data_IF_166492725243
#
_entry.id   IF_166492725243
#
_cell.length_a   1.000
_cell.length_b   1.000
_cell.length_c   1.000
_cell.angle_alpha   90.00
_cell.angle_beta   90.00
_cell.angle_gamma   90.00
#
_symmetry.space_group_name_H-M   'P 1'
#
loop_
_entity.id
_entity.type
_entity.pdbx_description
1 polymer ?
#
# COMPACT_ATOMS: atom_id res chain seq x y z
N UNK A 1 7.98 13.69 15.93
CA UNK A 1 7.68 12.63 15.19
C UNK A 1 6.22 12.56 14.54
N UNK A 2 5.43 11.75 15.44
CA UNK A 2 3.84 11.76 15.18
C UNK A 2 3.37 12.91 14.50
N UNK A 3 3.39 14.30 15.40
CA UNK A 3 2.81 14.91 14.37
C UNK A 3 3.44 16.00 13.05
N UNK A 4 4.49 15.48 12.93
CA UNK A 4 5.15 15.59 11.57
C UNK A 4 4.38 14.96 10.61
N UNK A 5 4.17 13.26 11.05
CA UNK A 5 3.51 12.50 10.25
C UNK A 5 1.88 12.83 10.30
N UNK A 6 1.51 13.16 11.27
CA UNK A 6 -0.34 13.94 11.04
C UNK A 6 0.09 14.88 9.98
N UNK A 7 0.97 15.89 9.70
CA UNK A 7 0.74 17.18 8.94
C UNK A 7 1.25 16.37 7.66
N UNK A 8 1.64 15.30 6.92
CA UNK A 8 2.32 15.07 5.87
C UNK A 8 1.13 14.12 5.72
N UNK A 9 0.24 13.36 6.45
CA UNK A 9 -1.42 12.74 5.93
C UNK A 9 -2.17 13.62 5.64
N UNK A 10 -2.63 15.01 6.46
CA UNK A 10 -3.32 15.62 6.18
C UNK A 10 -3.02 16.61 4.97
N UNK A 11 -1.61 16.71 4.46
CA UNK A 11 -1.32 17.44 3.38
C UNK A 11 -1.23 16.47 2.44
N UNK A 12 -0.86 15.43 2.43
CA UNK A 12 -1.36 14.44 1.31
C UNK A 12 -2.36 14.04 0.99
N UNK A 13 -3.40 14.26 2.02
CA UNK A 13 -5.35 13.53 1.31
C UNK A 13 -5.80 15.04 0.53
N UNK A 14 -5.38 15.93 1.34
CA UNK A 14 -6.29 16.87 0.52
C UNK A 14 -7.27 16.72 -0.17
N UNK A 15 -8.28 16.18 0.71
CA UNK A 15 -9.41 16.14 0.88
C UNK A 15 -9.73 15.48 -0.42
N UNK A 16 -9.28 14.23 -0.96
CA UNK A 16 -9.14 13.67 -2.07
C UNK A 16 -8.53 13.75 -3.09
N UNK A 17 -8.03 14.65 -3.45
CA UNK A 17 -6.97 15.08 -4.31
C UNK A 17 -5.68 15.40 -4.26
N UNK A 18 -5.49 13.67 -3.83
CA UNK A 18 -4.17 13.45 -3.33
C UNK A 18 -2.81 14.19 -3.74
N UNK A 19 -1.90 14.64 -2.88
CA UNK A 19 -0.72 14.77 -2.95
C UNK A 19 0.52 14.28 -2.65
N UNK A 20 1.82 13.91 -3.48
CA UNK A 20 2.82 13.24 -3.74
C UNK A 20 3.45 13.99 -2.27
N UNK A 21 3.82 13.48 -1.43
CA UNK A 21 4.77 14.33 -0.69
C UNK A 21 5.93 12.62 0.20
N UNK A 22 6.91 13.95 0.97
CA UNK A 22 8.51 13.18 1.53
C UNK A 22 8.22 13.88 2.88
N UNK A 23 8.21 13.53 4.38
CA UNK A 23 8.98 13.57 5.24
C UNK A 23 9.96 13.31 5.55
N UNK A 24 11.14 13.53 5.73
CA UNK A 24 12.91 13.53 5.87
C UNK A 24 12.61 14.03 7.26
N UNK A 25 12.99 12.63 7.97
CA UNK A 25 14.01 12.75 9.71
C UNK A 25 15.12 12.66 9.67
N UNK A 26 15.85 13.20 11.07
CA UNK A 26 17.14 13.35 11.15
C UNK A 26 17.76 12.21 10.24
N UNK A 27 18.92 12.81 9.77
CA UNK A 27 19.66 11.25 8.84
C UNK A 27 20.31 10.39 10.15
N UNK A 28 20.96 9.43 9.98
CA UNK A 28 21.68 8.31 10.65
C UNK A 28 23.12 9.33 11.02
N UNK A 29 23.45 8.62 11.93
CA UNK A 29 24.64 9.07 12.68
C UNK A 29 25.57 7.92 12.82
N UNK A 30 25.61 7.56 14.70
CA UNK A 30 26.71 6.27 14.97
C UNK A 30 25.42 5.14 14.74
N UNK A 31 24.47 4.83 14.37
CA UNK A 31 23.68 3.62 14.11
C UNK A 31 22.88 3.29 15.46
N UNK A 32 22.88 4.38 16.50
CA UNK A 32 22.17 3.85 17.06
C UNK A 32 21.47 4.60 17.76
N UNK A 33 21.58 6.21 17.06
CA UNK A 33 20.28 7.58 17.53
C UNK A 33 19.50 7.39 16.19
N UNK A 34 18.98 6.15 15.37
CA UNK A 34 17.89 6.35 14.17
C UNK A 34 16.80 6.71 14.57
N UNK A 35 16.20 7.45 13.76
CA UNK A 35 14.70 7.70 13.78
C UNK A 35 14.03 6.67 12.90
N UNK A 36 13.40 6.15 13.45
CA UNK A 36 12.46 4.93 12.73
C UNK A 36 10.65 5.08 12.74
N UNK A 37 9.81 4.65 11.86
CA UNK A 37 8.76 4.26 11.53
C UNK A 37 8.59 2.82 11.37
N UNK A 38 7.84 2.07 12.61
CA UNK A 38 8.13 0.63 12.51
C UNK A 38 6.95 -0.11 11.58
N UNK A 39 5.75 0.86 10.90
CA UNK A 39 4.78 0.28 10.29
C UNK A 39 5.72 0.19 8.78
N UNK A 40 5.19 -0.56 8.22
CA UNK A 40 5.81 -0.55 6.26
C UNK A 40 5.00 0.58 5.70
N UNK A 41 3.33 0.93 6.33
CA UNK A 41 2.76 2.10 5.80
C UNK A 41 2.62 2.87 6.56
N UNK A 42 2.18 4.47 6.72
CA UNK A 42 1.87 5.14 7.22
C UNK A 42 0.35 4.80 7.80
N UNK A 43 -0.19 4.33 6.75
CA UNK A 43 -2.06 3.88 7.11
C UNK A 43 -1.61 2.32 6.49
N UNK A 44 -2.32 1.44 7.43
CA UNK A 44 -2.53 0.14 6.86
C UNK A 44 -3.26 -0.71 7.89
N UNK A 45 -4.10 -2.06 7.21
CA UNK A 45 -5.58 -2.31 8.47
C UNK A 45 -4.57 -3.51 9.11
N UNK A 46 -5.29 -3.46 10.56
CA UNK A 46 -4.22 -4.48 11.01
C UNK A 46 -4.90 -6.19 11.13
N UNK A 47 -4.20 -6.73 11.46
CA UNK A 47 -4.52 -8.38 11.39
C UNK A 47 -5.00 -8.98 12.32
N UNK A 48 -5.80 -10.48 12.68
CA UNK A 48 -5.43 -10.62 14.04
C UNK A 48 -5.93 -12.05 13.72
N UNK A 49 -5.35 -12.82 14.25
CA UNK A 49 -5.78 -14.44 14.26
C UNK A 49 -6.62 -14.74 15.13
N UNK A 50 -7.51 -15.48 14.97
CA UNK A 50 -8.97 -16.29 15.61
C UNK A 50 -8.63 -17.29 16.75
N UNK A 51 -9.11 -17.65 17.23
CA UNK A 51 -8.60 -19.16 18.38
C UNK A 51 -8.92 -20.41 16.92
N UNK A 52 -9.91 -20.23 16.17
CA UNK A 52 -9.93 -21.48 15.21
C UNK A 52 -8.98 -21.32 13.92
N UNK A 53 -8.14 -20.53 13.84
CA UNK A 53 -6.67 -20.61 12.83
C UNK A 53 -7.47 -19.69 12.08
N UNK A 54 -8.61 -19.03 11.22
CA UNK A 54 -9.23 -17.93 10.85
C UNK A 54 -8.29 -16.44 11.11
N UNK A 55 -8.18 -15.35 10.37
CA UNK A 55 -7.98 -14.43 10.43
C UNK A 55 -9.11 -13.15 9.87
N UNK A 56 -9.06 -12.53 11.04
CA UNK A 56 -9.82 -11.09 10.76
C UNK A 56 -9.21 -10.28 10.13
N UNK A 57 -9.74 -8.74 9.59
CA UNK A 57 -8.83 -8.13 8.93
C UNK A 57 -7.62 -8.40 7.76
N UNK A 58 -6.51 -8.09 8.08
CA UNK A 58 -5.12 -8.12 6.77
C UNK A 58 -4.24 -9.10 7.29
N UNK A 59 -4.37 -9.98 6.69
CA UNK A 59 -3.76 -11.20 6.76
C UNK A 59 -1.87 -10.92 6.66
N UNK A 60 -1.60 -9.91 5.91
CA UNK A 60 -0.29 -9.32 5.97
C UNK A 60 -0.28 -8.55 6.93
N UNK A 61 -0.98 -8.12 8.06
CA UNK A 61 -0.25 -7.43 9.32
C UNK A 61 -0.48 -8.30 11.00
N UNK A 62 -0.66 -9.50 10.32
CA UNK A 62 -0.51 -10.05 11.74
C UNK A 62 0.93 -10.24 12.81
N UNK A 63 1.56 -10.31 12.36
CA UNK A 63 2.78 -10.08 13.08
C UNK A 63 2.78 -8.51 13.54
N UNK A 64 2.41 -7.70 12.80
CA UNK A 64 3.16 -6.37 13.10
C UNK A 64 1.82 -5.73 14.14
N UNK A 65 0.55 -6.32 14.20
CA UNK A 65 -0.62 -6.00 14.98
C UNK A 65 -0.47 -6.81 16.18
N UNK A 66 0.31 -7.84 16.50
CA UNK A 66 0.43 -8.65 17.56
C UNK A 66 1.84 -7.69 18.61
N UNK A 67 2.41 -6.84 17.80
CA UNK A 67 3.47 -6.39 18.22
C UNK A 67 3.24 -4.78 18.97
N UNK A 68 1.73 -4.42 18.20
CA UNK A 68 1.32 -3.16 18.38
C UNK A 68 0.17 -3.79 19.86
N UNK A 69 -0.17 -4.72 19.65
CA UNK A 69 -1.07 -5.37 20.67
C UNK A 69 -0.35 -5.38 22.33
N UNK A 70 1.40 -5.58 22.04
CA UNK A 70 2.47 -6.21 23.13
C UNK A 70 3.04 -4.72 23.59
N UNK A 71 2.95 -3.50 22.63
CA UNK A 71 3.03 -1.98 23.76
C UNK A 71 1.50 -1.65 24.21
N UNK A 72 0.56 -2.35 24.02
CA UNK A 72 -0.18 -1.82 24.94
C UNK A 72 -1.67 -1.49 24.18
N UNK A 73 -1.26 -1.61 22.59
CA UNK A 73 -2.59 -0.90 22.15
C UNK A 73 -3.51 -1.90 21.82
N UNK A 74 -4.59 -1.67 21.89
CA UNK A 74 -5.93 -1.93 22.31
C UNK A 74 -6.89 -2.05 21.27
N UNK A 75 -7.48 -2.93 20.41
CA UNK A 75 -8.61 -3.16 19.08
C UNK A 75 -9.38 -3.53 19.46
N UNK A 76 -9.84 -2.81 18.41
CA UNK A 76 -11.36 -3.47 18.21
C UNK A 76 -12.00 -4.48 17.72
N UNK A 77 -10.60 -5.11 16.82
CA UNK A 77 -11.07 -6.18 16.37
C UNK A 77 -11.73 -6.61 15.37
N UNK A 78 -11.73 -5.25 14.57
CA UNK A 78 -12.92 -5.30 13.10
C UNK A 78 -11.99 -5.94 12.00
N UNK A 79 -12.56 -5.91 10.64
CA UNK A 79 -11.96 -6.34 9.51
C UNK A 79 -10.97 -5.15 8.70
N UNK A 80 -11.10 -3.71 9.34
CA UNK A 80 -10.55 -2.66 8.75
C UNK A 80 -10.42 -1.55 10.07
N UNK A 81 -9.51 -2.00 11.35
CA UNK A 81 -9.11 -1.55 12.03
C UNK A 81 -7.83 -0.55 12.06
N UNK A 82 -7.74 0.92 11.71
CA UNK A 82 -6.24 1.52 11.26
C UNK A 82 -5.50 0.77 12.34
N UNK A 83 -4.10 0.42 12.10
CA UNK A 83 -3.17 0.14 13.12
C UNK A 83 -2.54 1.71 13.68
N UNK A 84 -1.92 1.50 15.02
CA UNK A 84 -1.49 2.30 15.22
C UNK A 84 0.17 3.01 14.40
N UNK A 85 0.61 4.21 14.39
CA UNK A 85 1.97 4.23 14.52
C UNK A 85 3.04 3.81 15.29
N UNK A 86 3.69 3.28 15.08
CA UNK A 86 4.81 2.67 16.08
C UNK A 86 6.33 3.32 15.69
N UNK A 87 6.79 4.30 16.81
CA UNK A 87 7.80 5.45 16.45
C UNK A 87 8.95 5.34 17.25
N UNK A 88 10.06 5.14 16.68
CA UNK A 88 11.66 5.07 17.91
C UNK A 88 11.89 6.17 17.31
N UNK A 89 12.44 7.26 18.16
CA UNK A 89 13.67 8.69 17.88
C UNK A 89 14.38 8.77 18.83
N UNK A 90 15.47 8.80 18.37
CA UNK A 90 16.71 9.49 18.64
C UNK A 90 17.24 7.79 19.14
N UNK A 91 17.27 6.53 18.39
CA UNK A 91 17.21 5.42 19.08
C UNK A 91 16.84 5.24 20.70
N UNK A 92 15.30 5.37 20.78
CA UNK A 92 15.02 5.36 22.23
C UNK A 92 14.01 4.11 21.69
N UNK A 93 13.48 3.40 22.58
CA UNK A 93 12.37 2.32 22.22
C UNK A 93 11.00 2.94 21.93
N UNK A 94 10.43 2.09 21.13
CA UNK A 94 9.38 2.70 20.28
C UNK A 94 8.30 2.96 21.13
N UNK A 95 7.45 3.84 21.03
CA UNK A 95 5.97 4.25 21.09
C UNK A 95 5.13 3.60 20.38
N UNK A 96 3.70 3.60 20.66
CA UNK A 96 2.41 3.54 20.06
C UNK A 96 1.78 4.82 20.10
N UNK A 97 1.02 5.43 18.99
CA UNK A 97 0.53 6.21 18.90
C UNK A 97 -0.66 6.32 17.80
N UNK A 98 -1.92 6.48 18.16
CA UNK A 98 -3.33 6.33 17.42
C UNK A 98 -3.64 7.95 16.51
N UNK A 99 -3.63 7.23 15.09
CA UNK A 99 -4.06 7.88 14.59
C UNK A 99 -5.46 8.63 14.34
N UNK A 100 -5.35 9.77 14.38
CA UNK A 100 -6.82 10.63 14.39
C UNK A 100 -7.98 10.24 13.15
N UNK A 101 -8.38 10.11 13.72
CA UNK A 101 -9.42 8.99 12.65
C UNK A 101 -10.06 10.00 11.68
N UNK A 102 -9.88 11.59 11.65
CA UNK A 102 -10.41 12.62 10.49
C UNK A 102 -9.47 12.95 9.88
N UNK A 103 -7.85 12.29 10.00
CA UNK A 103 -7.27 12.41 8.87
C UNK A 103 -7.13 10.85 8.14
N UNK A 104 -7.64 10.44 8.44
CA UNK A 104 -7.90 8.95 7.50
C UNK A 104 -9.05 8.88 6.61
N UNK A 105 -8.85 9.19 5.33
CA UNK A 105 -9.94 9.29 4.20
C UNK A 105 -10.06 7.95 3.99
N UNK A 106 -10.86 7.27 3.85
CA UNK A 106 -11.18 6.03 3.78
C UNK A 106 -12.42 5.88 2.66
N UNK A 107 -12.31 5.18 1.61
CA UNK A 107 -13.25 4.84 0.07
C UNK A 107 -14.33 3.53 0.48
N UNK A 108 -15.63 3.80 0.82
CA UNK A 108 -16.29 2.44 0.51
C UNK A 108 -16.48 2.44 -0.69
N UNK A 109 -16.08 0.67 -0.98
CA UNK A 109 -16.66 0.03 -2.37
C UNK A 109 -17.38 -0.26 -2.37
N UNK A 110 -18.28 0.24 -3.42
CA UNK A 110 -19.30 -0.35 -4.60
C UNK A 110 -19.16 -0.15 -5.82
N UNK A 111 -20.07 -0.77 -6.37
CA UNK A 111 -19.70 -1.21 -7.88
C UNK A 111 -20.78 -0.32 -8.58
N UNK A 112 -20.53 -0.05 -10.30
CA UNK A 112 -21.44 0.87 -10.92
C UNK A 112 -22.97 0.01 -11.41
N UNK A 113 -22.75 -1.25 -11.51
CA UNK A 113 -23.51 -2.55 -11.98
C UNK A 113 -24.41 -3.11 -10.76
N UNK A 114 -23.55 -3.85 -9.61
CA UNK A 114 -23.64 -4.50 -9.36
C UNK A 114 -23.72 -4.29 -7.69
N UNK A 115 -25.02 -4.03 -7.61
CA UNK A 115 -25.97 -3.15 -6.49
C UNK A 115 -24.93 -3.74 -4.85
N UNK A 116 -25.37 -5.25 -5.11
CA UNK A 116 -24.77 -5.98 -3.50
C UNK A 116 -23.37 -5.98 -3.55
N UNK A 117 -22.73 -5.26 -4.36
CA UNK A 117 -21.00 -5.05 -3.71
C UNK A 117 -20.72 -3.82 -2.70
N UNK A 118 -22.06 -3.44 -2.49
CA UNK A 118 -21.74 -2.88 -1.36
C UNK A 118 -21.96 -3.44 -0.12
N UNK A 119 -22.77 -4.50 -0.05
CA UNK A 119 -23.19 -5.10 0.54
C UNK A 119 -22.05 -5.68 1.88
N UNK A 120 -20.80 -6.12 0.90
CA UNK A 120 -19.77 -6.68 1.27
C UNK A 120 -18.86 -6.09 2.57
N UNK A 121 -19.07 -4.70 2.19
CA UNK A 121 -18.50 -3.97 3.20
C UNK A 121 -16.89 -3.24 3.16
N UNK A 122 -16.76 -3.55 1.48
CA UNK A 122 -14.87 -3.23 2.05
C UNK A 122 -14.85 -1.81 1.62
N UNK A 123 -14.15 -2.05 1.99
CA UNK A 123 -12.86 -0.31 2.23
C UNK A 123 -11.71 0.07 1.87
N UNK A 124 -10.81 0.76 1.51
CA UNK A 124 -9.58 1.36 1.64
C UNK A 124 -8.98 2.53 1.88
N UNK A 125 -8.04 2.96 2.73
CA UNK A 125 -7.72 4.01 2.76
C UNK A 125 -7.08 4.57 1.21
N UNK A 126 -7.19 5.94 0.95
CA UNK A 126 -7.06 6.86 0.13
C UNK A 126 -5.64 7.29 -0.25
N UNK A 127 -4.37 6.95 1.04
CA UNK A 127 -3.41 7.51 0.73
C UNK A 127 -2.37 6.06 0.86
N UNK A 128 -1.39 5.74 0.09
CA UNK A 128 -0.64 5.21 -0.23
C UNK A 128 1.06 5.34 -0.10
N UNK A 129 1.25 5.29 1.69
CA UNK A 129 2.49 5.97 2.12
C UNK A 129 3.37 5.23 2.60
N UNK A 130 4.32 4.61 1.81
CA UNK A 130 5.49 4.26 2.58
C UNK A 130 6.04 4.72 3.84
N UNK A 131 6.29 4.07 4.68
CA UNK A 131 6.86 4.66 5.48
C UNK A 131 8.54 3.38 6.36
N UNK A 132 8.89 2.28 5.52
CA UNK A 132 9.69 1.95 6.27
C UNK A 132 11.44 1.60 5.26
N UNK A 133 10.84 2.18 4.53
CA UNK A 133 12.13 2.45 3.75
C UNK A 133 13.30 3.47 4.42
N UNK A 134 14.82 3.21 3.62
CA UNK A 134 15.63 3.75 3.63
C UNK A 134 15.86 5.20 2.83
N UNK A 135 16.33 6.22 3.17
CA UNK A 135 16.97 7.26 2.09
C UNK A 135 18.41 7.30 1.70
N UNK A 136 18.84 7.26 0.79
CA UNK A 136 20.26 7.56 0.53
C UNK A 136 20.69 8.04 -0.30
N UNK A 137 21.26 9.37 0.40
CA UNK A 137 21.72 10.97 -0.58
C UNK A 137 23.31 11.16 -0.24
N UNK A 138 24.04 11.32 -1.01
CA UNK A 138 25.79 11.54 -1.19
C UNK A 138 26.56 10.67 -0.18
N UNK A 139 25.97 9.14 0.43
CA UNK A 139 26.72 8.80 1.65
C UNK A 139 25.73 9.02 2.86
N UNK A 140 24.48 10.40 2.83
CA UNK A 140 23.81 10.14 3.93
C UNK A 140 22.19 9.43 3.96
N UNK A 141 22.46 8.75 5.25
CA UNK A 141 21.29 7.72 5.12
C UNK A 141 20.30 8.17 6.42
N UNK A 142 19.12 8.54 5.75
CA UNK A 142 17.44 8.65 6.10
C UNK A 142 16.29 7.69 6.77
N UNK A 143 16.98 7.03 8.00
CA UNK A 143 16.35 5.88 7.93
C UNK A 143 14.70 5.90 8.51
N UNK A 144 13.75 7.31 8.62
CA UNK A 144 12.87 7.98 8.52
C UNK A 144 12.84 8.65 7.04
N UNK A 145 11.92 7.64 6.61
CA UNK A 145 11.83 8.94 5.07
C UNK A 145 10.59 8.81 4.44
N UNK A 146 9.10 8.65 5.21
CA UNK A 146 8.10 8.70 4.89
C UNK A 146 7.71 9.39 3.46
N UNK A 147 7.16 8.58 2.55
CA UNK A 147 6.41 9.30 1.21
C UNK A 147 5.74 8.58 0.96
N UNK A 148 4.72 9.54 0.03
CA UNK A 148 3.06 9.31 -0.65
C UNK A 148 3.32 9.18 -2.16
N UNK A 149 2.16 8.53 -2.85
CA UNK A 149 2.20 9.06 -3.93
C UNK A 149 0.84 9.14 -4.35
N UNK A 150 -0.06 8.53 -5.20
CA UNK A 150 -1.72 8.13 -4.86
C UNK A 150 -1.46 6.60 -5.64
N UNK A 151 -2.72 6.03 -5.43
CA UNK A 151 -2.96 4.39 -6.06
C UNK A 151 -3.28 4.30 -7.70
N UNK A 152 -2.49 3.37 -7.78
CA UNK A 152 -3.32 2.44 -8.76
C UNK A 152 -4.04 1.25 -8.84
N UNK A 153 -5.26 1.62 -9.04
CA UNK A 153 -6.53 0.71 -8.86
C UNK A 153 -5.80 -1.16 -8.80
N UNK A 154 -4.95 -1.53 -9.23
CA UNK A 154 -4.61 -3.13 -8.97
C UNK A 154 -3.55 -3.37 -7.90
N UNK A 155 -3.43 -1.96 -7.43
CA UNK A 155 -3.06 -2.41 -5.78
C UNK A 155 -3.67 -2.83 -5.30
N UNK A 156 -4.97 -2.37 -4.43
CA UNK A 156 -6.08 -2.61 -4.29
C UNK A 156 -6.90 -3.37 -4.47
N UNK A 157 -7.71 -3.55 -5.79
CA UNK A 157 -8.37 -4.95 -6.45
C UNK A 157 -7.55 -6.07 -6.90
N UNK A 158 -6.42 -6.06 -7.25
CA UNK A 158 -5.74 -7.13 -7.39
C UNK A 158 -4.85 -7.57 -6.12
N UNK A 159 -4.04 -7.21 -5.82
CA UNK A 159 -3.47 -7.57 -4.69
C UNK A 159 -4.16 -7.24 -3.05
N UNK A 160 -4.56 -6.34 -2.44
CA UNK A 160 -5.01 -6.11 -1.36
C UNK A 160 -6.11 -7.13 -1.35
N UNK A 161 -7.45 -6.73 -2.00
CA UNK A 161 -8.81 -7.39 -2.03
C UNK A 161 -8.32 -8.96 -2.10
N UNK A 162 -7.35 -9.62 -3.70
CA UNK A 162 -7.66 -10.82 -4.60
C UNK A 162 -6.37 -11.93 -3.82
N UNK A 163 -5.42 -10.77 -3.75
CA UNK A 163 -4.82 -11.90 -3.27
C UNK A 163 -4.49 -12.96 -2.61
N UNK A 164 -4.70 -14.47 -2.19
CA UNK A 164 -4.90 -15.49 -0.83
C UNK A 164 -4.51 -15.42 0.00
N UNK A 165 -3.11 -14.39 0.30
CA UNK A 165 -2.38 -13.91 1.36
C UNK A 165 -2.90 -12.60 2.13
N UNK A 166 -4.17 -12.21 1.27
CA UNK A 166 -4.86 -10.53 1.99
C UNK A 166 -6.41 -10.92 2.32
N UNK A 167 -6.80 -10.27 1.55
CA UNK A 167 -8.53 -10.47 1.96
C UNK A 167 -9.40 -11.56 1.23
N UNK A 168 -8.74 -12.25 0.47
CA UNK A 168 -9.08 -13.25 -0.53
C UNK A 168 -10.43 -13.16 -1.21
N UNK A 169 -10.94 -12.18 -1.80
CA UNK A 169 -12.16 -11.87 -1.84
C UNK A 169 -12.77 -12.50 -3.78
N UNK A 170 -12.04 -13.33 -4.04
CA UNK A 170 -12.22 -12.89 -5.47
C UNK A 170 -13.11 -14.31 -5.48
N UNK A 171 -13.40 -15.29 -4.68
CA UNK A 171 -14.28 -16.77 -4.66
C UNK A 171 -15.59 -15.71 -4.22
N UNK A 172 -15.68 -15.20 -3.24
CA UNK A 172 -16.52 -14.59 -3.03
C UNK A 172 -17.71 -13.64 -3.96
N UNK A 173 -16.69 -12.91 -4.31
CA UNK A 173 -16.81 -11.80 -5.54
C UNK A 173 -17.58 -12.50 -7.09
N UNK A 174 -17.16 -13.77 -6.89
CA UNK A 174 -17.16 -14.60 -8.54
C UNK A 174 -18.80 -15.29 -8.15
N UNK A 175 -18.60 -15.89 -6.62
CA UNK A 175 -20.36 -16.34 -6.24
C UNK A 175 -21.57 -15.60 -6.36
N UNK A 176 -21.20 -14.51 -5.91
CA UNK A 176 -22.34 -13.15 -5.90
C UNK A 176 -22.47 -12.88 -7.19
N UNK A 177 -21.24 -12.94 -8.29
CA UNK A 177 -22.20 -12.72 -10.15
C UNK A 177 -22.75 -14.33 -10.15
N UNK A 178 -23.00 -15.10 -9.95
CA UNK A 178 -23.35 -16.16 -10.23
C UNK A 178 -22.63 -17.34 -11.00
N UNK A 179 -21.12 -16.94 -11.13
CA UNK A 179 -20.00 -17.60 -11.74
C UNK A 179 -20.10 -19.05 -11.61
N UNK A 180 -19.81 -19.84 -12.59
CA UNK A 180 -19.36 -21.40 -12.45
C UNK A 180 -17.93 -21.65 -11.59
N UNK A 181 -17.82 -21.54 -10.39
CA UNK A 181 -16.31 -21.76 -9.67
C UNK A 181 -15.59 -23.06 -9.85
N UNK A 182 -16.45 -23.95 -10.31
CA UNK A 182 -16.12 -25.46 -9.49
C UNK A 182 -14.78 -25.31 -11.07
N UNK A 183 -14.45 -25.20 -12.12
CA UNK A 183 -13.04 -25.30 -12.04
C UNK A 183 -12.57 -23.78 -13.41
N UNK A 184 -11.04 -23.88 -13.74
CA UNK A 184 -10.54 -22.73 -13.82
C UNK A 184 -10.68 -21.99 -15.24
N UNK A 185 -11.36 -23.43 -16.04
CA UNK A 185 -11.64 -23.34 -17.67
C UNK A 185 -12.49 -22.00 -17.75
N UNK A 186 -13.54 -21.70 -16.76
CA UNK A 186 -14.59 -21.14 -17.05
C UNK A 186 -14.42 -19.59 -16.75
N UNK A 187 -13.15 -19.49 -16.61
CA UNK A 187 -12.24 -18.25 -16.35
C UNK A 187 -12.96 -17.31 -15.29
N UNK A 188 -13.25 -17.70 -14.47
CA UNK A 188 -14.29 -17.13 -13.33
C UNK A 188 -13.38 -16.12 -12.59
N UNK A 189 -12.02 -16.51 -12.28
CA UNK A 189 -11.33 -15.91 -11.43
C UNK A 189 -10.93 -14.54 -12.22
N UNK A 190 -10.79 -14.32 -13.62
CA UNK A 190 -10.22 -13.35 -14.34
C UNK A 190 -11.54 -12.50 -14.36
N UNK A 191 -12.90 -13.26 -14.49
CA UNK A 191 -13.97 -12.18 -14.55
C UNK A 191 -14.61 -11.46 -13.35
N UNK A 192 -14.51 -12.11 -12.66
CA UNK A 192 -14.30 -11.66 -10.53
C UNK A 192 -13.18 -10.21 -10.64
N UNK A 193 -12.02 -10.83 -10.92
CA UNK A 193 -10.57 -10.03 -10.77
C UNK A 193 -10.81 -8.16 -11.69
N UNK A 194 -11.39 -8.44 -12.74
CA UNK A 194 -11.54 -7.27 -13.79
C UNK A 194 -13.03 -6.52 -13.02
N UNK A 195 -13.80 -6.94 -12.31
CA UNK A 195 -15.11 -6.28 -11.19
C UNK A 195 -14.75 -5.59 -10.58
N UNK A 196 -13.73 -6.45 -9.76
CA UNK A 196 -13.32 -5.75 -8.30
C UNK A 196 -12.44 -4.30 -8.58
N UNK A 197 -11.44 -4.86 -9.68
CA UNK A 197 -10.87 -3.62 -10.19
C UNK A 197 -11.88 -2.26 -10.55
N UNK A 198 -12.98 -2.47 -11.30
CA UNK A 198 -13.98 -1.73 -11.48
C UNK A 198 -14.70 -1.32 -10.30
N UNK A 199 -14.64 -1.82 -9.64
CA UNK A 199 -15.23 -0.98 -7.90
C UNK A 199 -14.40 -0.42 -7.44
N UNK A 200 -13.41 -0.67 -7.65
CA UNK A 200 -12.27 0.16 -6.92
C UNK A 200 -12.65 2.10 -7.41
N UNK A 201 -11.93 1.69 -9.13
CA UNK A 201 -11.67 2.95 -9.85
C UNK A 201 -13.02 3.56 -9.82
N UNK A 202 -14.48 2.92 -9.84
CA UNK A 202 -15.48 3.93 -9.69
C UNK A 202 -15.67 4.34 -8.20
N UNK A 203 -15.30 3.51 -7.22
CA UNK A 203 -15.75 4.15 -5.51
C UNK A 203 -14.54 5.27 -5.28
N UNK A 204 -13.54 5.58 -6.02
CA UNK A 204 -12.53 6.55 -5.55
C UNK A 204 -13.35 7.47 -6.72
N UNK A 205 -13.30 7.49 -7.88
CA UNK A 205 -13.58 8.42 -9.09
C UNK A 205 -15.09 9.22 -8.49
N UNK A 206 -16.09 8.46 -7.84
CA UNK A 206 -17.50 8.50 -7.45
C UNK A 206 -17.28 9.85 -6.37
N UNK A 207 -16.48 9.36 -5.60
CA UNK A 207 -16.00 10.18 -4.14
C UNK A 207 -14.55 11.46 -4.51
N UNK A 208 -14.40 11.76 -5.56
CA UNK A 208 -13.46 12.63 -6.15
C UNK A 208 -11.74 12.36 -5.72
N UNK A 209 -11.39 11.30 -5.36
CA UNK A 209 -10.20 10.22 -4.49
C UNK A 209 -9.34 9.87 -5.87
N UNK A 210 -8.53 10.84 -6.04
CA UNK A 210 -7.54 10.49 -7.06
C UNK A 210 -6.62 9.19 -6.75
N UNK A 211 -6.87 8.69 -8.00
CA UNK A 211 -6.90 7.52 -8.45
C UNK A 211 -5.90 6.97 -9.53
N UNK A 212 -5.65 6.14 -10.09
CA UNK A 212 -5.01 5.71 -11.80
C UNK A 212 -4.87 4.49 -12.15
N UNK A 213 -5.65 3.65 -13.48
CA UNK A 213 -6.16 3.01 -13.79
C UNK A 213 -4.94 2.40 -14.36
N UNK A 214 -4.17 1.02 -14.43
CA UNK A 214 -3.11 0.68 -14.87
C UNK A 214 -2.66 0.64 -16.23
N UNK A 215 -3.57 0.62 -17.43
CA UNK A 215 -3.40 1.28 -18.61
C UNK A 215 -2.56 2.28 -18.94
N UNK A 216 -3.47 3.51 -18.24
CA UNK A 216 -2.89 4.70 -18.31
C UNK A 216 -1.82 5.32 -17.52
N UNK A 217 -1.22 4.35 -16.15
CA UNK A 217 -0.06 4.18 -15.73
C UNK A 217 1.12 3.61 -16.74
N UNK A 218 0.70 2.55 -17.34
CA UNK A 218 1.65 2.28 -18.46
C UNK A 218 2.25 2.71 -19.40
N UNK A 219 0.74 3.57 -20.06
CA UNK A 219 1.01 4.97 -20.83
C UNK A 219 1.93 6.21 -20.54
N UNK A 220 1.32 6.35 -19.12
CA UNK A 220 2.23 7.39 -18.66
C UNK A 220 3.95 7.06 -18.24
N UNK A 221 4.37 5.75 -18.07
CA UNK A 221 5.46 5.39 -17.81
C UNK A 221 6.53 5.19 -18.96
N UNK A 222 5.67 4.69 -19.89
CA UNK A 222 6.52 4.25 -21.27
C UNK A 222 6.80 6.47 -21.73
N UNK A 223 5.67 7.28 -21.76
CA UNK A 223 6.19 8.80 -21.85
C UNK A 223 7.91 9.16 -21.01
N UNK A 224 7.43 8.61 -19.81
CA UNK A 224 8.71 8.72 -18.89
C UNK A 224 10.10 8.09 -19.46
N UNK A 225 9.88 6.88 -19.35
CA UNK A 225 11.20 5.77 -20.21
C UNK A 225 11.96 6.34 -21.48
N UNK A 226 10.86 6.82 -22.39
CA UNK A 226 11.02 7.76 -23.49
C UNK A 226 12.06 9.00 -23.30
N UNK A 227 11.80 10.13 -22.36
CA UNK A 227 12.59 10.88 -21.97
C UNK A 227 13.65 11.01 -21.10
N UNK A 228 13.50 9.87 -20.17
CA UNK A 228 14.51 9.76 -19.42
C UNK A 228 16.31 9.31 -20.30
N UNK A 229 15.76 8.21 -21.48
CA UNK A 229 16.88 7.64 -23.05
C UNK A 229 17.13 9.07 -23.37
N UNK A 230 15.95 9.34 -23.25
CA UNK A 230 16.41 11.34 -24.65
C UNK A 230 17.56 12.25 -24.07
N UNK A 231 17.30 12.56 -22.34
CA UNK A 231 17.84 13.00 -21.39
C UNK A 231 18.84 12.44 -21.27
N UNK A 232 19.00 11.68 -20.83
CA UNK A 232 20.03 10.85 -19.76
C UNK A 232 20.46 9.23 -20.54
N UNK A 233 20.50 8.81 -21.24
CA UNK A 233 20.62 7.80 -21.84
C UNK A 233 20.40 6.34 -21.13
N UNK A 234 19.39 6.71 -19.89
CA UNK A 234 18.84 5.28 -19.35
C UNK A 234 17.89 5.88 -18.57
N UNK A 235 17.14 4.72 -18.11
CA UNK A 235 16.22 4.77 -17.04
C UNK A 235 15.65 2.95 -16.38
N UNK A 236 16.77 3.37 -15.18
CA UNK A 236 17.04 2.14 -13.97
C UNK A 236 15.09 2.00 -13.80
N UNK A 237 15.06 0.25 -14.08
CA UNK A 237 13.36 0.16 -14.61
C UNK A 237 13.39 -2.13 -14.09
N UNK A 238 12.76 -1.89 -12.56
CA UNK A 238 12.32 -3.57 -12.93
C UNK A 238 10.92 -4.05 -13.72
N UNK A 239 11.30 -5.04 -14.08
CA UNK A 239 10.17 -5.15 -15.58
C UNK A 239 9.14 -6.08 -14.24
N UNK A 240 9.98 -6.85 -13.76
CA UNK A 240 8.99 -7.50 -12.70
C UNK A 240 8.24 -6.83 -11.82
N UNK A 241 8.34 -5.29 -11.43
CA UNK A 241 7.38 -4.73 -10.60
C UNK A 241 6.62 -4.26 -11.20
N UNK A 242 6.88 -3.28 -12.45
CA UNK A 242 6.52 -2.33 -13.64
C UNK A 242 5.56 -2.96 -14.21
N UNK A 243 5.31 -3.63 -14.33
CA UNK A 243 4.29 -4.93 -15.09
C UNK A 243 2.85 -5.04 -14.53
N UNK A 244 2.17 -4.64 -14.51
CA UNK A 244 1.01 -4.62 -13.88
C UNK A 244 0.34 -6.06 -13.66
N UNK A 245 0.02 -6.83 -12.54
CA UNK A 245 -0.28 -8.18 -11.88
C UNK A 245 -2.12 -8.59 -12.65
N UNK A 246 -2.60 -7.49 -13.74
CA UNK A 246 -3.65 -7.97 -14.46
C UNK A 246 -3.10 -6.96 -15.98
N UNK A 247 -3.85 -8.17 -17.02
CA UNK A 247 -3.78 -7.61 -18.16
C UNK A 247 -2.37 -6.95 -18.82
N UNK A 248 -1.67 -8.08 -18.28
CA UNK A 248 0.13 -7.41 -18.53
C UNK A 248 0.46 -7.46 -20.01
N UNK A 249 0.32 -8.46 -21.10
CA UNK A 249 0.46 -7.82 -21.96
C UNK A 249 -0.26 -7.19 -23.22
N UNK A 250 -1.57 -6.66 -22.82
CA UNK A 250 -2.25 -5.44 -22.96
C UNK A 250 -1.83 -3.99 -22.34
N UNK A 251 -0.50 -4.37 -21.77
CA UNK A 251 0.09 -3.06 -21.36
C UNK A 251 1.37 -2.35 -22.35
N UNK A 252 1.83 -1.54 -23.08
CA UNK A 252 2.81 -1.23 -23.20
C UNK A 252 3.75 -1.31 -22.67
N UNK A 253 4.24 -1.74 -21.26
CA UNK A 253 4.99 -2.09 -20.60
C UNK A 253 5.51 -3.60 -20.73
N UNK A 254 5.11 -3.56 -20.94
CA UNK A 254 5.29 -5.53 -21.06
C UNK A 254 6.03 -5.56 -22.19
N UNK A 255 5.72 -5.40 -23.32
CA UNK A 255 6.83 -5.78 -24.46
C UNK A 255 8.16 -4.56 -23.96
N UNK A 256 8.10 -3.74 -23.59
CA UNK A 256 9.35 -3.32 -23.07
C UNK A 256 10.56 -4.03 -22.47
N UNK A 257 11.75 -4.44 -23.33
CA UNK A 257 13.04 -4.69 -22.70
C UNK A 257 13.18 -3.52 -21.71
N UNK A 258 13.57 -3.77 -20.43
CA UNK A 258 14.16 -3.33 -19.40
C UNK A 258 15.50 -2.94 -18.83
N UNK A 259 16.44 -2.70 -18.33
CA UNK A 259 17.62 -2.82 -17.59
C UNK A 259 17.28 -2.57 -16.27
N UNK A 260 17.72 -3.16 -15.00
CA UNK A 260 17.81 -3.01 -14.00
C UNK A 260 19.31 -2.22 -13.12
N UNK A 261 19.02 -1.40 -12.11
CA UNK A 261 20.31 -1.42 -11.77
C UNK A 261 20.35 -0.23 -11.06
N UNK A 262 21.31 -0.13 -10.28
CA UNK A 262 21.43 0.68 -8.99
C UNK A 262 21.73 2.19 -9.13
N UNK A 263 21.19 3.37 -9.00
CA UNK A 263 21.89 4.79 -8.81
C UNK A 263 21.50 5.07 -7.52
N UNK A 264 22.51 6.56 -7.68
CA UNK A 264 22.51 7.30 -6.11
C UNK A 264 22.08 8.77 -6.59
N UNK A 265 20.58 9.04 -5.55
CA UNK A 265 20.05 8.85 -4.41
C UNK A 265 19.12 7.68 -4.47
N UNK A 266 18.90 6.65 -3.79
CA UNK A 266 17.91 6.18 -4.07
C UNK A 266 17.36 5.63 -2.47
N UNK A 267 16.29 5.07 -2.37
CA UNK A 267 15.06 4.45 -1.86
C UNK A 267 15.84 3.02 -1.69
N UNK A 268 15.85 2.26 -0.03
CA UNK A 268 16.66 0.85 0.34
C UNK A 268 15.72 0.56 0.86
N UNK A 269 15.86 -0.81 0.70
CA UNK A 269 14.94 -1.95 1.94
C UNK A 269 16.07 -1.55 3.07
N UNK A 270 15.13 -1.96 4.52
CA UNK A 270 16.07 -2.03 5.84
C UNK A 270 15.88 -3.39 6.24
N UNK A 271 16.29 -3.81 6.73
CA UNK A 271 16.07 -4.95 8.89
C UNK A 271 14.88 -3.92 8.98
N UNK A 272 13.93 -4.98 9.49
CA UNK A 272 12.76 -4.64 10.08
C UNK A 272 13.41 -4.19 11.27
N UNK A 273 12.81 -3.70 12.41
CA UNK A 273 13.41 -3.43 13.46
C UNK A 273 12.56 -5.02 13.81
N UNK A 274 13.93 -5.69 14.96
CA UNK A 274 13.76 -6.46 15.58
C UNK A 274 12.30 -6.66 16.37
N UNK A 275 11.16 -7.42 16.08
CA UNK A 275 10.03 -7.68 16.45
C UNK A 275 10.20 -8.04 18.52
N UNK A 276 10.89 -8.67 18.59
CA UNK A 276 11.72 -9.06 19.98
C UNK A 276 12.34 -7.84 20.58
N UNK A 277 11.81 -6.91 21.20
CA UNK A 277 12.08 -5.71 21.99
C UNK A 277 12.30 -6.87 23.19
N UNK A 278 12.91 -7.52 23.70
CA UNK A 278 13.47 -8.11 24.75
C UNK A 278 15.05 -7.84 24.80
N UNK A 279 14.91 -6.54 25.31
CA UNK A 279 16.21 -6.52 26.12
C UNK A 279 15.94 -7.06 27.46
#
# INVERSE_FOLDING_TARGET
>A
MFEALCNHIKYSTNKGNIRSALTLFPQRTDGRHDFRVWNSQLISYAGYKNPDGSITGDPGNVEFTEVCIRLGWKPKMTRFDILPLVLSANGHDPDYFEMPPDLVLEVELAHPTYKWFADLGLRWYAVPAVSSMLFDVGGVEFPAAPFNGWYMSTEIGCRNMCDAKRYNMLETVAQKMGLDTRTPVTLWKDRALVEVNVAVLHSFQSRNVTIVDHHTAAESFMKHYENENRLRSGCPADWVWIVPPMSSSITPVFHQEMAQYALKPSYEYQVRSPFNTSK
#
